data_IF_297201584892
#
_entry.id   IF_297201584892
#
_cell.length_a   1.000
_cell.length_b   1.000
_cell.length_c   1.000
_cell.angle_alpha   90.00
_cell.angle_beta   90.00
_cell.angle_gamma   90.00
#
_symmetry.space_group_name_H-M   'P 1'
#
loop_
_entity.id
_entity.type
_entity.pdbx_description
1 polymer ?
#
# COMPACT_ATOMS: atom_id res chain seq x y z
N UNK A 1 -51.34 5.11 -0.36
CA UNK A 1 -52.06 4.20 -0.75
C UNK A 1 -52.08 2.71 0.06
N UNK A 2 -52.81 2.65 0.47
CA UNK A 2 -52.93 1.14 1.67
C UNK A 2 -53.21 -0.05 0.71
N UNK A 3 -52.53 -1.15 0.54
CA UNK A 3 -53.36 -2.34 0.84
C UNK A 3 -52.93 -3.09 1.32
N UNK A 4 -53.87 -3.86 2.32
CA UNK A 4 -53.30 -5.44 3.22
C UNK A 4 -54.60 -6.16 2.39
N UNK A 5 -53.80 -7.32 2.64
CA UNK A 5 -54.76 -8.85 2.57
C UNK A 5 -55.08 -9.28 1.07
N UNK A 6 -55.69 -10.62 1.28
CA UNK A 6 -54.80 -11.67 1.80
C UNK A 6 -54.93 -12.97 1.03
N UNK A 7 -53.87 -14.37 1.53
CA UNK A 7 -54.45 -15.67 0.61
C UNK A 7 -54.91 -16.63 1.79
N UNK A 8 -56.48 -16.68 1.38
CA UNK A 8 -57.26 -17.42 2.06
C UNK A 8 -57.20 -18.86 1.62
N UNK A 9 -57.01 -20.06 2.15
CA UNK A 9 -57.41 -21.25 1.76
C UNK A 9 -58.03 -22.21 2.60
N UNK A 10 -59.53 -22.47 2.65
CA UNK A 10 -59.71 -23.43 3.05
C UNK A 10 -59.67 -24.42 3.03
N UNK A 11 -59.62 -25.38 3.60
CA UNK A 11 -60.21 -27.14 3.91
C UNK A 11 -60.13 -27.72 4.96
N UNK A 12 -61.46 -28.58 4.98
CA UNK A 12 -62.11 -29.15 5.91
C UNK A 12 -62.49 -30.70 6.51
N UNK A 13 -62.89 -30.11 8.18
CA UNK A 13 -63.64 -31.98 8.72
C UNK A 13 -62.48 -32.11 9.75
N UNK A 14 -62.97 -31.96 10.98
CA UNK A 14 -63.33 -32.66 12.22
C UNK A 14 -62.89 -34.11 12.44
N UNK A 15 -63.14 -34.11 13.84
CA UNK A 15 -63.00 -35.50 14.24
C UNK A 15 -61.37 -35.31 15.28
N UNK A 16 -61.47 -35.48 16.48
CA UNK A 16 -61.47 -36.28 18.07
C UNK A 16 -59.89 -36.69 17.94
N UNK A 17 -59.75 -36.94 18.97
CA UNK A 17 -58.18 -38.26 19.80
C UNK A 17 -57.05 -37.65 20.30
N UNK A 18 -57.30 -37.61 21.72
CA UNK A 18 -55.64 -37.20 22.41
C UNK A 18 -54.29 -38.33 21.56
N UNK A 19 -53.85 -37.82 21.11
CA UNK A 19 -52.38 -38.59 20.90
C UNK A 19 -51.20 -37.69 20.68
N UNK A 20 -50.51 -37.35 22.11
CA UNK A 20 -49.20 -36.82 22.30
C UNK A 20 -48.34 -37.58 21.32
N UNK A 21 -47.99 -36.38 20.34
CA UNK A 21 -46.74 -36.23 19.43
C UNK A 21 -45.20 -36.22 20.65
N UNK A 22 -45.03 -36.98 21.05
CA UNK A 22 -43.38 -36.46 21.55
C UNK A 22 -42.56 -35.69 21.00
N UNK A 23 -42.46 -34.49 20.39
CA UNK A 23 -41.97 -33.80 19.84
C UNK A 23 -40.40 -33.01 20.47
N UNK A 24 -39.71 -34.04 21.01
CA UNK A 24 -38.50 -33.57 21.76
C UNK A 24 -38.05 -32.37 20.15
N UNK A 25 -38.26 -30.96 20.73
CA UNK A 25 -37.46 -29.89 19.92
C UNK A 25 -36.00 -30.01 20.12
N UNK A 26 -35.20 -30.34 19.53
CA UNK A 26 -33.74 -30.92 19.58
C UNK A 26 -33.63 -29.30 18.77
N UNK A 27 -33.79 -28.85 20.02
CA UNK A 27 -33.02 -27.27 19.81
C UNK A 27 -31.43 -27.39 20.25
N UNK A 28 -31.22 -27.62 18.51
CA UNK A 28 -29.90 -27.24 18.06
C UNK A 28 -29.71 -25.69 18.17
N UNK A 29 -29.10 -25.32 19.69
CA UNK A 29 -28.89 -24.20 20.08
C UNK A 29 -26.97 -24.58 18.83
N UNK A 30 -27.27 -24.24 17.73
CA UNK A 30 -26.00 -24.18 16.87
C UNK A 30 -25.61 -22.10 17.13
N UNK A 31 -25.10 -22.34 18.30
CA UNK A 31 -24.51 -20.97 18.79
C UNK A 31 -23.49 -20.70 17.44
N UNK A 32 -23.73 -20.06 16.43
CA UNK A 32 -23.21 -19.55 15.52
C UNK A 32 -22.31 -18.62 15.71
N UNK A 33 -21.14 -19.60 16.09
CA UNK A 33 -19.98 -18.59 17.22
C UNK A 33 -19.39 -18.21 15.45
N UNK A 34 -19.52 -16.61 15.10
CA UNK A 34 -18.92 -16.43 14.19
C UNK A 34 -17.64 -16.16 15.08
N UNK A 35 -16.77 -17.24 14.08
CA UNK A 35 -15.85 -16.65 14.08
C UNK A 35 -15.31 -15.69 12.61
N UNK A 36 -15.37 -14.79 13.20
CA UNK A 36 -14.60 -13.36 12.56
C UNK A 36 -13.84 -13.83 11.46
N UNK A 37 -13.03 -14.59 10.50
CA UNK A 37 -12.49 -15.21 10.17
C UNK A 37 -11.99 -14.37 8.69
N UNK A 38 -12.39 -13.20 9.02
CA UNK A 38 -12.28 -11.96 7.73
C UNK A 38 -12.33 -10.87 8.33
N UNK A 39 -11.94 -10.24 9.37
CA UNK A 39 -11.85 -8.95 9.28
C UNK A 39 -11.24 -8.59 7.90
N UNK A 40 -12.38 -7.82 7.29
CA UNK A 40 -11.95 -6.78 6.03
C UNK A 40 -10.93 -5.56 6.17
N UNK A 41 -9.63 -5.80 5.05
CA UNK A 41 -9.29 -4.89 5.50
C UNK A 41 -9.59 -3.37 6.08
N UNK A 42 -9.16 -2.54 6.92
CA UNK A 42 -9.78 -1.23 7.15
C UNK A 42 -9.78 -0.36 5.79
N UNK A 43 -10.48 0.51 5.52
CA UNK A 43 -10.44 0.95 3.94
C UNK A 43 -9.65 2.36 4.76
N UNK A 44 -8.21 2.36 3.84
CA UNK A 44 -7.55 3.22 3.86
C UNK A 44 -8.16 4.71 3.53
N UNK A 45 -8.42 5.71 4.75
CA UNK A 45 -8.88 6.70 4.29
C UNK A 45 -8.41 8.08 4.12
N UNK A 46 -6.93 7.65 4.14
CA UNK A 46 -5.67 9.12 4.33
C UNK A 46 -4.72 8.44 2.92
N UNK A 47 -4.12 9.47 2.37
CA UNK A 47 -2.89 8.61 1.58
C UNK A 47 -3.46 9.15 0.35
N UNK A 48 -2.79 8.18 -1.13
CA UNK A 48 -2.75 8.03 -2.12
C UNK A 48 -2.89 6.63 -2.32
N UNK A 49 -3.96 6.49 -2.70
CA UNK A 49 -4.83 4.31 -3.02
C UNK A 49 -3.44 3.81 -3.75
N UNK A 50 -3.00 2.77 -2.96
CA UNK A 50 -2.37 1.48 -3.03
C UNK A 50 -1.64 1.57 -4.13
N UNK A 51 -2.80 1.04 -5.57
CA UNK A 51 -2.66 1.49 -6.88
C UNK A 51 -1.80 2.34 -7.53
N UNK A 52 -2.47 3.62 -7.21
CA UNK A 52 -1.78 4.99 -7.12
C UNK A 52 -0.24 4.95 -7.54
N UNK A 53 -0.18 4.64 -6.16
CA UNK A 53 1.22 4.65 -5.48
C UNK A 53 2.27 3.50 -6.45
N UNK A 54 1.68 2.26 -6.53
CA UNK A 54 2.51 1.73 -7.75
C UNK A 54 2.58 2.10 -8.61
N UNK A 55 1.69 2.88 -9.17
CA UNK A 55 1.55 2.99 -10.73
C UNK A 55 2.56 4.50 -10.94
N UNK A 56 2.75 4.87 -9.98
CA UNK A 56 3.65 6.16 -10.43
C UNK A 56 5.13 5.85 -9.90
N UNK A 57 5.60 5.20 -9.11
CA UNK A 57 7.19 4.27 -8.97
C UNK A 57 6.94 3.71 -10.29
N UNK A 58 6.27 3.00 -11.11
CA UNK A 58 6.22 2.37 -12.14
C UNK A 58 6.80 3.18 -13.20
N UNK A 59 5.61 4.61 -13.66
CA UNK A 59 6.03 5.58 -14.24
C UNK A 59 7.00 5.87 -14.21
N UNK A 60 7.86 6.74 -12.80
CA UNK A 60 9.43 7.16 -12.35
C UNK A 60 10.13 6.30 -12.90
N UNK A 61 10.25 4.92 -12.65
CA UNK A 61 11.48 3.97 -12.96
C UNK A 61 11.30 4.17 -14.59
N UNK A 62 10.30 3.62 -15.37
CA UNK A 62 10.11 3.90 -16.86
C UNK A 62 10.75 4.93 -17.27
N UNK A 63 10.35 6.15 -17.03
CA UNK A 63 10.96 7.69 -17.03
C UNK A 63 13.06 7.88 -17.18
N UNK A 64 13.40 7.18 -16.18
CA UNK A 64 14.72 6.93 -15.93
C UNK A 64 15.38 6.33 -16.80
N UNK A 65 14.83 5.26 -17.70
CA UNK A 65 15.72 5.01 -18.71
C UNK A 65 15.89 5.61 -19.89
N UNK A 66 15.11 6.14 -20.32
CA UNK A 66 15.41 7.55 -21.19
C UNK A 66 16.28 8.73 -20.76
N UNK A 67 16.21 9.02 -19.67
CA UNK A 67 16.94 10.53 -18.85
C UNK A 67 18.50 9.93 -18.58
N UNK A 68 18.93 8.36 -18.39
CA UNK A 68 20.49 8.21 -18.60
C UNK A 68 20.65 8.42 -19.81
N UNK A 69 20.45 8.07 -20.71
CA UNK A 69 21.05 8.54 -22.00
C UNK A 69 20.97 10.27 -22.52
N UNK A 70 20.04 10.62 -22.47
CA UNK A 70 19.70 11.98 -22.28
C UNK A 70 21.10 12.91 -21.48
N UNK A 71 21.11 12.05 -20.20
CA UNK A 71 22.14 13.07 -19.62
C UNK A 71 23.56 13.08 -19.55
N UNK A 72 24.09 11.92 -20.34
CA UNK A 72 25.16 11.92 -20.75
C UNK A 72 25.32 12.80 -21.65
N UNK A 73 24.37 12.99 -22.67
CA UNK A 73 24.36 13.97 -23.69
C UNK A 73 24.41 15.04 -23.58
N UNK A 74 22.96 15.58 -22.95
CA UNK A 74 22.89 17.05 -22.40
C UNK A 74 23.68 17.57 -20.82
N UNK A 75 24.69 18.00 -20.87
CA UNK A 75 24.82 17.90 -19.31
C UNK A 75 24.47 20.23 -18.55
N UNK A 76 23.34 20.35 -18.58
CA UNK A 76 22.55 21.05 -18.21
C UNK A 76 22.17 21.62 -16.83
N UNK A 77 22.33 22.56 -15.99
CA UNK A 77 21.87 22.59 -14.43
C UNK A 77 20.82 22.10 -14.17
N UNK A 78 19.62 22.31 -15.39
CA UNK A 78 18.37 21.46 -15.03
C UNK A 78 18.50 20.26 -14.95
N UNK A 79 19.09 19.73 -16.46
CA UNK A 79 19.40 17.89 -16.59
C UNK A 79 19.67 17.14 -15.03
N UNK A 80 20.57 18.27 -14.45
CA UNK A 80 21.40 17.73 -13.40
C UNK A 80 20.38 17.59 -12.47
N UNK A 81 19.60 18.82 -12.16
CA UNK A 81 17.95 18.75 -11.08
C UNK A 81 17.09 18.13 -11.46
N UNK A 82 17.15 17.29 -12.44
CA UNK A 82 16.09 16.36 -12.74
C UNK A 82 16.32 15.02 -12.87
N UNK A 83 17.67 14.80 -12.65
CA UNK A 83 18.63 13.35 -12.26
C UNK A 83 18.55 13.10 -11.04
N UNK A 84 18.92 14.44 -10.25
CA UNK A 84 19.33 14.13 -8.92
C UNK A 84 17.74 14.05 -8.43
N UNK A 85 16.66 14.79 -8.77
CA UNK A 85 15.34 13.99 -8.03
C UNK A 85 15.03 13.20 -8.35
N UNK A 86 14.92 12.37 -9.80
CA UNK A 86 14.08 11.21 -10.15
C UNK A 86 15.29 10.20 -9.43
N UNK A 87 16.27 10.29 -9.30
CA UNK A 87 17.38 9.05 -8.55
C UNK A 87 16.62 9.06 -6.85
N UNK A 88 16.55 10.50 -6.32
CA UNK A 88 16.29 10.30 -5.06
C UNK A 88 15.24 9.53 -4.49
N UNK A 89 13.93 10.28 -5.93
CA UNK A 89 12.89 9.81 -5.42
C UNK A 89 12.34 8.27 -5.91
N UNK A 90 13.11 7.75 -6.80
CA UNK A 90 13.34 6.11 -6.44
C UNK A 90 14.19 5.52 -5.75
N UNK A 91 14.90 6.17 -5.66
CA UNK A 91 15.03 5.51 -3.78
C UNK A 91 14.54 5.44 -3.05
N UNK A 92 14.47 6.77 -2.71
CA UNK A 92 13.50 6.52 -1.48
C UNK A 92 12.09 5.46 -1.23
N UNK A 93 11.42 5.61 -2.58
CA UNK A 93 10.37 4.10 -2.60
C UNK A 93 10.95 2.98 -2.95
N UNK A 94 11.88 2.78 -3.61
CA UNK A 94 12.56 1.43 -3.55
C UNK A 94 12.86 0.97 -2.15
N UNK A 95 14.16 1.77 -1.54
CA UNK A 95 13.92 1.66 0.11
C UNK A 95 13.55 1.04 0.97
N UNK A 96 12.22 2.00 0.96
CA UNK A 96 11.22 1.66 1.96
C UNK A 96 10.66 0.55 1.63
N UNK A 97 10.13 -0.14 0.81
CA UNK A 97 9.65 -1.70 0.35
C UNK A 97 10.88 -2.48 0.84
N UNK A 98 12.33 -2.34 0.42
CA UNK A 98 12.76 -3.05 1.18
C UNK A 98 13.08 -3.39 2.61
N UNK A 99 12.89 -2.38 3.31
CA UNK A 99 12.51 -2.48 4.58
C UNK A 99 11.38 -3.21 5.26
N UNK A 100 10.36 -2.68 4.33
CA UNK A 100 9.25 -3.49 4.81
C UNK A 100 9.38 -5.12 4.76
N UNK A 101 9.83 -5.44 3.67
CA UNK A 101 9.56 -7.27 3.28
C UNK A 101 11.08 -8.04 4.12
N UNK A 102 12.12 -7.17 4.80
CA UNK A 102 12.89 -7.62 5.48
C UNK A 102 13.02 -7.00 7.27
N UNK A 103 12.60 -6.19 7.73
CA UNK A 103 12.28 -5.69 8.66
C UNK A 103 11.08 -6.01 9.43
N UNK A 104 10.78 -7.47 9.31
CA UNK A 104 9.32 -7.81 9.78
C UNK A 104 9.40 -7.86 11.40
N UNK A 105 7.87 -7.38 12.12
CA UNK A 105 7.98 -7.74 13.29
C UNK A 105 8.37 -8.75 14.32
N UNK A 106 8.14 -9.82 13.51
CA UNK A 106 7.97 -11.17 14.19
C UNK A 106 9.35 -11.58 14.28
N UNK A 107 10.12 -11.15 13.85
CA UNK A 107 11.68 -11.47 14.15
C UNK A 107 12.86 -10.52 14.98
N UNK A 108 12.27 -9.30 15.32
CA UNK A 108 13.26 -8.08 15.51
C UNK A 108 11.98 -7.55 16.48
N UNK A 109 10.91 -7.56 16.30
CA UNK A 109 10.30 -6.61 17.70
C UNK A 109 9.67 -5.39 17.09
N UNK A 110 8.70 -5.13 17.78
CA UNK A 110 7.92 -4.01 17.11
C UNK A 110 8.35 -2.49 16.46
N UNK A 111 9.65 -2.40 17.51
CA UNK A 111 10.46 -1.46 17.54
C UNK A 111 11.36 -1.23 16.11
N UNK A 112 12.14 -1.98 15.57
CA UNK A 112 12.93 -2.31 14.70
C UNK A 112 12.14 -1.50 13.26
N UNK A 113 11.31 -1.51 12.80
CA UNK A 113 10.82 -1.05 11.68
C UNK A 113 10.02 0.60 11.52
N UNK A 114 9.91 0.91 13.08
CA UNK A 114 9.59 2.45 12.72
C UNK A 114 10.62 3.61 13.12
N UNK A 115 12.07 2.62 13.93
CA UNK A 115 13.30 3.51 13.93
C UNK A 115 14.27 3.28 12.44
N UNK A 116 14.06 2.31 11.56
CA UNK A 116 14.88 1.96 10.32
C UNK A 116 13.96 3.03 9.51
N UNK A 117 12.26 2.93 8.90
CA UNK A 117 11.89 4.06 8.33
C UNK A 117 11.96 5.24 8.83
N UNK A 118 12.19 5.77 9.70
CA UNK A 118 12.57 7.06 10.38
C UNK A 118 14.07 7.46 10.23
N UNK A 119 14.98 6.45 9.65
CA UNK A 119 16.54 6.61 9.80
C UNK A 119 16.35 7.21 8.62
N UNK A 120 15.77 6.10 7.85
CA UNK A 120 15.72 6.02 6.13
C UNK A 120 15.04 7.46 5.94
N UNK A 121 14.07 7.93 5.93
CA UNK A 121 13.53 9.54 5.60
C UNK A 121 14.47 10.27 5.52
N UNK A 122 15.49 10.50 7.35
CA UNK A 122 16.20 11.29 7.55
C UNK A 122 17.29 11.53 6.38
N UNK A 123 17.65 10.12 6.24
CA UNK A 123 19.34 9.65 5.65
C UNK A 123 18.51 10.52 3.57
N UNK A 124 17.58 10.21 3.28
CA UNK A 124 17.17 10.48 2.22
C UNK A 124 16.90 11.83 2.26
N UNK A 125 16.45 12.52 3.21
CA UNK A 125 16.20 14.24 3.24
C UNK A 125 17.77 14.78 3.14
N UNK A 126 18.68 14.22 4.08
CA UNK A 126 20.17 14.78 3.82
C UNK A 126 20.59 14.48 2.76
N UNK A 127 20.63 13.52 1.87
CA UNK A 127 21.11 13.23 1.20
C UNK A 127 20.44 13.90 -0.30
N UNK A 128 19.91 14.03 -0.55
CA UNK A 128 18.92 14.88 -1.38
C UNK A 128 18.96 16.29 -1.04
N UNK A 129 19.33 16.89 -0.13
CA UNK A 129 19.67 17.74 0.38
C UNK A 129 20.87 18.14 0.13
N UNK A 130 21.85 17.65 0.16
CA UNK A 130 23.59 17.45 -0.05
C UNK A 130 23.53 17.41 -1.70
N UNK A 131 22.99 16.35 -2.13
CA UNK A 131 22.94 16.26 -3.65
C UNK A 131 22.58 17.75 -4.62
N UNK A 132 21.29 18.34 -3.73
CA UNK A 132 20.70 19.65 -4.51
C UNK A 132 21.40 20.90 -4.03
N UNK A 133 22.61 21.17 -2.84
CA UNK A 133 23.75 21.67 -2.81
C UNK A 133 25.06 21.94 -3.71
N UNK A 134 25.41 20.44 -3.89
CA UNK A 134 26.12 19.95 -4.91
C UNK A 134 25.82 20.55 -6.19
N UNK A 135 24.53 20.86 -6.56
CA UNK A 135 24.01 21.04 -8.04
C UNK A 135 24.33 22.32 -8.05
N UNK A 136 23.95 22.98 -7.05
CA UNK A 136 24.17 24.90 -6.79
C UNK A 136 24.99 25.27 -6.62
N UNK A 137 26.00 24.52 -6.18
CA UNK A 137 27.24 25.59 -5.60
C UNK A 137 28.39 24.49 -5.89
N UNK A 138 28.41 24.04 -6.95
CA UNK A 138 29.48 22.92 -7.71
C UNK A 138 29.47 22.47 -8.86
N UNK A 139 30.01 21.57 -9.12
CA UNK A 139 30.58 21.19 -10.77
C UNK A 139 28.87 20.76 -11.46
N UNK A 140 28.07 20.06 -10.48
CA UNK A 140 27.06 19.63 -11.00
C UNK A 140 27.39 18.09 -11.27
N UNK A 141 25.97 16.98 -10.60
CA UNK A 141 25.90 15.79 -10.40
C UNK A 141 26.88 14.99 -12.02
N UNK A 142 26.24 15.19 -13.16
CA UNK A 142 26.40 14.40 -14.41
C UNK A 142 27.68 15.09 -14.40
N UNK A 143 28.36 16.00 -14.15
CA UNK A 143 29.61 16.82 -14.83
C UNK A 143 30.70 15.90 -13.60
N UNK A 144 30.62 15.79 -12.53
CA UNK A 144 30.78 15.25 -11.51
C UNK A 144 31.53 13.15 -11.89
N UNK A 145 29.97 13.16 -12.26
CA UNK A 145 30.38 11.42 -12.64
C UNK A 145 31.10 11.34 -13.87
N UNK A 146 31.00 12.62 -14.86
CA UNK A 146 31.81 12.03 -16.13
C UNK A 146 33.45 12.20 -15.74
N UNK A 147 33.81 13.57 -15.36
CA UNK A 147 35.05 13.49 -14.51
C UNK A 147 35.65 12.49 -13.60
N UNK A 148 35.20 11.58 -12.43
CA UNK A 148 35.26 10.49 -12.28
C UNK A 148 35.42 9.40 -13.07
N UNK A 149 34.79 9.69 -14.39
CA UNK A 149 35.29 8.38 -14.95
C UNK A 149 36.29 8.44 -15.91
N UNK A 150 36.85 9.85 -15.87
CA UNK A 150 37.63 10.19 -17.02
C UNK A 150 39.57 10.24 -15.97
N UNK A 151 39.22 9.75 -14.66
CA UNK A 151 40.04 8.97 -13.67
C UNK A 151 40.78 7.39 -14.35
#
# INVERSE_FOLDING_TARGET
>A
MLVANPCRLLSSRLISGSLWPVCCSFSQNHVLRTTKLGTAPAVQRTGLLPSVHWTIERVLAAGMLPLYPIAIYMDTPMMNFIVVTAVSIHSYWGFDGVIKDYAFERRYGPALMPILRTLWKIMCGFGFGGLLYFNFNDVGFISAVKKLWAL
#
